data_IF_519591686676
#
_entry.id   IF_519591686676
#
_cell.length_a   1.000
_cell.length_b   1.000
_cell.length_c   1.000
_cell.angle_alpha   90.00
_cell.angle_beta   90.00
_cell.angle_gamma   90.00
#
_symmetry.space_group_name_H-M   'P 1'
#
loop_
_entity.id
_entity.type
_entity.pdbx_description
1 polymer ?
#
# COMPACT_ATOMS: atom_id res chain seq x y z
N UNK A 1 0.95 -21.36 -0.83
CA UNK A 1 1.37 -20.14 0.34
C UNK A 1 2.65 -19.51 -0.41
N UNK A 2 2.26 -18.35 -0.77
CA UNK A 2 3.54 -17.39 -1.48
C UNK A 2 3.63 -15.60 -0.95
N UNK A 3 3.63 -15.33 0.52
CA UNK A 3 2.58 -14.23 1.04
C UNK A 3 4.08 -14.27 1.78
N UNK A 4 5.29 -14.99 1.45
CA UNK A 4 6.96 -15.02 2.64
C UNK A 4 7.72 -13.70 1.14
N UNK A 5 7.37 -13.98 0.33
CA UNK A 5 8.22 -13.18 -0.93
C UNK A 5 7.55 -11.51 -1.06
N UNK A 6 6.58 -11.58 -0.42
CA UNK A 6 6.57 -10.00 0.05
C UNK A 6 7.00 -9.35 1.24
N UNK A 7 7.58 -10.23 2.30
CA UNK A 7 8.64 -9.58 3.45
C UNK A 7 10.03 -10.07 2.83
N UNK A 8 10.85 -8.78 2.93
CA UNK A 8 12.77 -9.33 3.37
C UNK A 8 12.57 -9.54 4.85
N UNK A 9 12.43 -11.13 4.77
CA UNK A 9 12.87 -11.25 6.69
C UNK A 9 11.32 -11.38 6.89
N UNK A 10 10.38 -12.32 6.93
CA UNK A 10 9.47 -12.15 8.25
C UNK A 10 9.38 -12.85 9.39
N UNK A 11 8.59 -12.39 10.51
CA UNK A 11 9.32 -12.36 11.84
C UNK A 11 9.14 -13.51 12.52
N UNK A 12 7.64 -14.75 11.89
CA UNK A 12 7.86 -16.03 12.05
C UNK A 12 7.82 -16.63 10.46
N UNK A 13 9.08 -17.53 10.06
CA UNK A 13 8.53 -17.92 8.87
C UNK A 13 8.45 -19.57 8.90
N UNK A 14 8.10 -19.66 10.46
CA UNK A 14 8.18 -21.28 10.70
C UNK A 14 6.31 -21.25 11.03
N UNK A 15 6.09 -20.31 10.98
CA UNK A 15 4.21 -20.32 11.58
C UNK A 15 3.56 -18.66 11.31
N UNK A 16 3.74 -18.79 9.37
CA UNK A 16 3.12 -17.75 9.30
C UNK A 16 1.53 -16.84 9.39
N UNK A 17 0.94 -17.96 9.78
CA UNK A 17 -0.82 -18.26 9.83
C UNK A 17 -1.09 -16.90 10.28
N UNK A 18 -0.54 -15.87 10.96
CA UNK A 18 -0.93 -14.57 12.03
C UNK A 18 -0.77 -13.87 10.28
N UNK A 19 -0.30 -13.51 9.83
CA UNK A 19 0.29 -12.98 8.41
C UNK A 19 -0.32 -12.69 7.03
N UNK A 20 -0.21 -14.08 7.04
CA UNK A 20 -0.88 -14.85 6.15
C UNK A 20 -2.58 -14.62 6.05
N UNK A 21 -3.06 -14.65 7.69
CA UNK A 21 -4.48 -14.09 7.58
C UNK A 21 -4.98 -12.67 6.96
N UNK A 22 -4.14 -12.47 8.17
CA UNK A 22 -4.25 -10.59 7.85
C UNK A 22 -4.20 -9.95 6.57
N UNK A 23 -3.37 -10.65 5.30
CA UNK A 23 -3.18 -10.16 4.08
C UNK A 23 -3.77 -10.90 2.90
N UNK A 24 -4.19 -12.30 3.08
CA UNK A 24 -4.72 -13.11 2.49
C UNK A 24 -6.00 -12.64 1.76
N UNK A 25 -6.72 -12.91 0.83
CA UNK A 25 -7.55 -12.41 -0.07
C UNK A 25 -7.87 -11.04 -0.39
N UNK A 26 -6.78 -10.03 0.26
CA UNK A 26 -7.07 -8.43 -0.08
C UNK A 26 -6.10 -8.10 -0.95
N UNK A 27 -6.96 -7.30 -1.98
CA UNK A 27 -5.88 -6.32 -2.99
C UNK A 27 -4.99 -5.20 -2.04
N UNK A 28 -3.59 -5.61 -2.11
CA UNK A 28 -2.67 -5.26 -1.69
C UNK A 28 -1.75 -4.41 -3.04
N UNK A 29 -0.70 -3.29 -2.35
CA UNK A 29 0.60 -2.88 -3.17
C UNK A 29 1.60 -3.81 -2.36
N UNK A 30 2.60 -4.08 -2.63
CA UNK A 30 3.67 -5.46 -2.05
C UNK A 30 4.49 -3.93 -0.82
N UNK A 31 4.46 -4.71 0.07
CA UNK A 31 5.49 -3.68 1.46
C UNK A 31 6.69 -2.94 0.94
N UNK A 32 7.27 -4.40 -0.41
CA UNK A 32 8.78 -3.47 -0.60
C UNK A 32 8.50 -2.71 -1.83
N UNK A 33 7.69 -2.56 -2.33
CA UNK A 33 7.05 -1.40 -3.48
C UNK A 33 6.73 -0.62 -2.88
N UNK A 34 5.61 -0.41 -1.96
CA UNK A 34 5.66 0.37 -1.08
C UNK A 34 6.62 1.15 -0.26
N UNK A 35 6.85 0.48 0.62
CA UNK A 35 8.70 0.99 1.18
C UNK A 35 9.62 1.62 0.46
N UNK A 36 9.93 0.88 -0.68
CA UNK A 36 11.39 1.44 -1.35
C UNK A 36 11.24 2.14 -2.68
N UNK A 37 10.03 2.30 -3.02
CA UNK A 37 9.40 2.64 -4.55
C UNK A 37 8.72 3.93 -4.74
N UNK A 38 7.59 3.24 -4.03
CA UNK A 38 6.49 4.40 -4.07
C UNK A 38 6.33 5.76 -2.63
N UNK A 39 6.76 5.20 -1.85
CA UNK A 39 7.17 6.61 -1.22
C UNK A 39 7.58 7.31 -0.60
N UNK A 40 8.79 7.09 -2.20
CA UNK A 40 9.55 8.10 -2.40
C UNK A 40 9.31 9.41 -3.59
N UNK A 41 7.75 8.59 -4.08
CA UNK A 41 7.37 9.72 -5.43
C UNK A 41 5.93 9.77 -5.05
N UNK A 42 5.32 10.25 -3.85
CA UNK A 42 3.85 9.96 -3.31
C UNK A 42 3.09 10.48 -4.26
N UNK A 43 3.22 11.48 -4.56
CA UNK A 43 2.71 12.77 -5.56
C UNK A 43 2.26 11.87 -6.84
N UNK A 44 3.17 11.75 -7.21
CA UNK A 44 3.85 10.91 -8.90
C UNK A 44 2.95 9.45 -9.09
N UNK A 45 3.12 8.56 -7.85
CA UNK A 45 2.48 7.62 -7.70
C UNK A 45 0.54 7.82 -7.89
N UNK A 46 -0.07 9.27 -6.94
CA UNK A 46 -1.08 9.38 -6.61
C UNK A 46 -1.83 9.78 -7.98
N UNK A 47 -1.29 10.48 -9.15
CA UNK A 47 -1.58 11.02 -10.09
C UNK A 47 -1.40 9.88 -10.59
N UNK A 48 -0.53 8.82 -11.20
CA UNK A 48 -1.20 7.47 -11.88
C UNK A 48 -2.17 6.99 -11.65
N UNK A 49 -2.47 6.69 -10.16
CA UNK A 49 -3.38 6.40 -9.40
C UNK A 49 -4.63 6.93 -10.05
N UNK A 50 -5.22 8.11 -9.54
CA UNK A 50 -6.07 9.46 -9.89
C UNK A 50 -6.34 8.60 -11.32
N UNK A 51 -5.78 9.08 -12.57
CA UNK A 51 -5.85 8.70 -13.77
C UNK A 51 -6.39 7.50 -14.09
N UNK A 52 -5.88 5.74 -14.00
CA UNK A 52 -6.26 4.62 -13.78
C UNK A 52 -7.68 5.02 -13.53
N UNK A 53 -7.77 5.17 -12.45
CA UNK A 53 -9.23 5.24 -11.62
C UNK A 53 -10.40 6.22 -12.50
N UNK A 54 -10.08 7.15 -13.25
CA UNK A 54 -10.92 8.16 -13.65
C UNK A 54 -10.90 7.29 -15.28
N UNK A 55 -9.84 7.33 -15.94
CA UNK A 55 -9.91 7.30 -17.37
C UNK A 55 -10.61 5.61 -17.28
N UNK A 56 -10.07 4.53 -16.63
CA UNK A 56 -10.47 3.01 -17.30
C UNK A 56 -11.49 2.80 -16.18
N UNK A 57 -12.50 1.97 -16.94
CA UNK A 57 -14.12 1.40 -16.53
C UNK A 57 -13.64 -0.06 -16.77
N UNK A 58 -12.77 0.14 -15.79
CA UNK A 58 -12.16 -1.74 -15.57
C UNK A 58 -13.31 -2.20 -14.60
N UNK A 59 -13.62 -3.67 -14.40
CA UNK A 59 -13.96 -4.51 -13.92
C UNK A 59 -12.68 -5.80 -12.87
N UNK A 60 -12.29 -6.13 -13.42
CA UNK A 60 -11.58 -6.92 -13.44
C UNK A 60 -9.92 -5.90 -13.71
N UNK A 61 -8.86 -6.80 -12.57
CA UNK A 61 -7.50 -6.37 -12.41
C UNK A 61 -6.60 -7.98 -12.91
N UNK A 62 -5.24 -7.57 -13.88
CA UNK A 62 -4.65 -8.56 -13.65
C UNK A 62 -3.60 -8.88 -13.50
N UNK A 63 -2.61 -9.05 -11.83
CA UNK A 63 -1.47 -8.89 -11.39
C UNK A 63 -0.77 -9.38 -11.71
N UNK A 64 0.35 -8.99 -12.09
CA UNK A 64 1.53 -9.82 -12.30
C UNK A 64 1.83 -10.82 -11.58
N UNK A 65 1.54 -10.94 -10.36
CA UNK A 65 1.90 -11.99 -9.28
C UNK A 65 0.81 -12.83 -8.36
N UNK A 66 1.00 -13.85 -8.11
CA UNK A 66 -0.77 -14.03 -7.31
C UNK A 66 -1.35 -14.80 -8.31
N UNK A 67 -2.78 -15.34 -7.48
CA UNK A 67 -3.83 -15.26 -9.02
C UNK A 67 -4.73 -14.33 -9.00
N UNK A 68 -5.02 -14.31 -10.72
CA UNK A 68 -5.00 -13.68 -11.48
C UNK A 68 -5.88 -14.74 -12.64
N UNK A 69 -7.16 -13.94 -13.27
CA UNK A 69 -7.69 -12.10 -12.61
C UNK A 69 -8.01 -12.40 -11.43
N UNK A 70 -8.24 -11.33 -10.91
CA UNK A 70 -9.27 -10.89 -10.00
C UNK A 70 -10.28 -9.88 -10.25
N UNK A 71 -11.69 -10.20 -10.03
CA UNK A 71 -12.52 -9.15 -9.56
C UNK A 71 -11.82 -8.21 -8.55
N UNK A 72 -12.08 -6.80 -9.39
CA UNK A 72 -12.01 -5.75 -8.46
C UNK A 72 -12.53 -4.39 -9.42
N UNK A 73 -12.94 -3.25 -8.00
CA UNK A 73 -13.31 -2.39 -8.39
C UNK A 73 -12.68 -1.23 -8.78
N UNK A 74 -13.47 -0.09 -9.06
CA UNK A 74 -12.43 1.17 -8.81
C UNK A 74 -11.99 1.83 -6.79
N UNK A 75 -12.98 1.22 -6.35
CA UNK A 75 -12.95 1.59 -4.56
C UNK A 75 -12.14 0.02 -4.70
N UNK A 76 -11.76 -1.07 -4.56
CA UNK A 76 -10.85 -1.67 -4.46
C UNK A 76 -9.46 -1.17 -4.88
N UNK A 77 -9.09 -0.82 -5.75
CA UNK A 77 -7.62 -0.12 -6.24
C UNK A 77 -7.37 1.22 -5.51
N UNK A 78 -8.64 2.08 -5.42
CA UNK A 78 -8.32 2.82 -4.35
C UNK A 78 -7.76 2.78 -3.19
N UNK A 79 -8.79 1.60 -2.25
CA UNK A 79 -7.71 1.34 -1.12
C UNK A 79 -6.61 0.74 -1.07
N UNK A 80 -6.53 0.15 -1.78
CA UNK A 80 -5.19 -0.87 -2.00
C UNK A 80 -4.14 0.67 -1.70
N UNK A 81 -3.96 1.55 -2.76
CA UNK A 81 -3.56 2.69 -2.33
C UNK A 81 -3.37 3.87 -1.42
N UNK A 82 -4.60 3.66 -0.50
CA UNK A 82 -4.52 4.71 0.43
C UNK A 82 -4.05 4.74 1.53
N UNK A 83 -2.45 4.19 1.72
CA UNK A 83 -1.30 4.62 2.16
C UNK A 83 -0.83 5.68 1.55
N UNK A 84 -1.14 6.32 0.36
CA UNK A 84 -0.67 7.52 0.09
C UNK A 84 -0.85 8.80 0.92
N UNK A 85 -2.36 8.42 1.76
CA UNK A 85 -2.30 9.41 2.45
C UNK A 85 -1.76 9.59 3.57
N UNK A 86 -0.29 9.13 4.35
CA UNK A 86 0.46 8.88 4.91
C UNK A 86 1.55 9.78 4.68
N UNK A 87 1.74 10.29 3.46
CA UNK A 87 2.88 10.94 2.43
C UNK A 87 2.14 12.09 2.13
N UNK A 88 0.82 12.61 1.76
CA UNK A 88 0.25 13.26 1.40
C UNK A 88 -0.08 14.35 2.13
N UNK A 89 -0.29 15.86 2.02
CA UNK A 89 -1.12 16.56 2.66
C UNK A 89 -2.65 15.90 2.78
N UNK A 90 -3.39 15.83 3.55
CA UNK A 90 -4.95 16.00 3.69
C UNK A 90 -5.55 16.52 2.41
N UNK A 91 -6.56 15.96 1.57
CA UNK A 91 -6.73 16.71 0.52
C UNK A 91 -7.80 17.46 1.16
N UNK A 92 -8.23 19.30 0.61
CA UNK A 92 -9.52 19.58 0.82
C UNK A 92 -10.70 18.92 0.19
N UNK A 93 -11.15 18.39 1.54
CA UNK A 93 -12.50 17.36 0.38
C UNK A 93 -13.36 18.29 -0.16
N UNK A 94 -13.79 17.83 -1.47
CA UNK A 94 -14.61 17.67 -1.98
C UNK A 94 -15.56 16.92 -0.83
N UNK A 95 -16.57 17.95 -1.22
CA UNK A 95 -17.92 18.07 -0.40
C UNK A 95 -18.49 16.23 -0.35
N UNK A 96 -17.97 15.97 1.00
CA UNK A 96 -17.97 14.42 1.47
C UNK A 96 -19.60 13.90 0.76
N UNK A 97 -19.56 12.90 -0.52
CA UNK A 97 -20.52 12.60 -0.71
C UNK A 97 -20.77 10.95 0.72
N UNK A 98 -22.00 10.37 0.62
CA UNK A 98 -22.29 9.59 1.29
C UNK A 98 -21.43 8.19 1.30
N UNK A 99 -20.93 7.74 0.40
CA UNK A 99 -19.72 7.18 -0.31
C UNK A 99 -18.69 7.13 1.03
N UNK A 100 -18.07 8.42 1.49
CA UNK A 100 -16.98 7.95 2.01
C UNK A 100 -16.63 8.30 3.65
N UNK A 101 -18.34 8.60 4.07
CA UNK A 101 -18.58 8.13 5.43
C UNK A 101 -18.73 6.75 5.49
N UNK A 102 -18.92 5.78 5.05
CA UNK A 102 -19.25 4.17 4.62
C UNK A 102 -17.55 3.69 4.54
N UNK A 103 -16.52 3.93 3.90
CA UNK A 103 -15.48 4.13 4.31
C UNK A 103 -14.51 4.89 5.52
N UNK A 104 -14.95 5.73 6.08
CA UNK A 104 -14.26 5.60 7.42
C UNK A 104 -14.97 4.90 8.38
N UNK A 105 -16.16 3.74 8.68
CA UNK A 105 -16.46 3.25 9.29
C UNK A 105 -15.68 1.72 9.27
N UNK A 106 -15.29 1.50 8.01
CA UNK A 106 -14.30 0.48 7.22
C UNK A 106 -12.42 0.31 7.85
N UNK A 107 -12.31 1.26 8.69
CA UNK A 107 -11.12 1.50 9.46
C UNK A 107 -10.05 2.27 8.31
N UNK A 108 -9.43 3.27 9.43
CA UNK A 108 -8.47 3.68 9.40
C UNK A 108 -7.37 2.64 8.29
N UNK A 109 -6.61 3.42 7.39
CA UNK A 109 -5.76 2.53 7.08
C UNK A 109 -4.73 2.05 7.72
N UNK A 110 -4.82 0.92 8.52
CA UNK A 110 -3.80 0.16 9.46
C UNK A 110 -3.16 -0.56 8.44
N UNK A 111 -1.93 -0.03 8.45
CA UNK A 111 -1.03 -0.42 7.57
C UNK A 111 -1.39 -2.39 7.85
N UNK A 112 -1.84 -3.18 6.62
CA UNK A 112 -2.07 -4.61 6.11
C UNK A 112 -0.97 -5.32 6.66
N UNK A 113 0.54 -4.96 7.08
CA UNK A 113 1.57 -5.71 7.03
C UNK A 113 2.07 -5.19 8.58
N UNK A 114 1.55 -6.47 9.03
CA UNK A 114 2.70 -6.74 10.76
C UNK A 114 3.86 -5.82 11.07
N UNK A 115 3.84 -4.84 12.39
CA UNK A 115 4.98 -4.11 12.17
C UNK A 115 6.64 -5.08 12.58
N UNK A 116 6.32 -6.54 12.93
CA UNK A 116 7.42 -7.09 13.40
C UNK A 116 7.62 -7.80 11.97
N UNK A 117 6.78 -7.85 10.98
CA UNK A 117 7.46 -8.39 9.30
C UNK A 117 8.01 -7.10 8.82
N UNK A 118 7.79 -6.31 9.07
CA UNK A 118 8.37 -4.76 8.47
C UNK A 118 9.52 -4.44 9.11
N UNK A 119 9.91 -4.85 10.21
CA UNK A 119 11.29 -4.25 10.28
C UNK A 119 12.59 -4.30 9.76
N UNK A 120 12.94 -5.74 8.99
CA UNK A 120 13.76 -5.58 8.24
C UNK A 120 13.91 -5.02 7.13
N UNK A 121 12.70 -4.81 6.18
CA UNK A 121 12.57 -4.04 5.06
C UNK A 121 12.47 -2.49 5.60
N UNK A 122 12.41 -2.09 6.60
CA UNK A 122 12.35 -0.52 7.00
C UNK A 122 13.45 -0.37 7.41
N UNK A 123 15.00 -1.07 8.27
CA UNK A 123 16.04 -1.20 8.52
C UNK A 123 17.07 -0.91 6.67
N UNK A 124 16.24 -2.03 5.89
CA UNK A 124 16.79 -1.95 4.53
C UNK A 124 16.52 -0.47 4.11
N UNK A 125 15.32 0.00 4.20
CA UNK A 125 15.09 1.33 3.69
C UNK A 125 15.96 2.25 4.34
N UNK A 126 15.85 2.35 6.03
CA UNK A 126 17.18 3.42 6.63
C UNK A 126 18.32 3.32 6.02
N UNK A 127 19.14 1.57 5.71
CA UNK A 127 20.53 1.87 5.26
C UNK A 127 20.78 2.31 3.69
N UNK A 128 19.92 1.89 2.69
CA UNK A 128 19.62 2.13 1.39
C UNK A 128 19.80 4.00 0.85
N UNK A 129 18.77 4.47 2.29
CA UNK A 129 18.71 6.18 2.34
C UNK A 129 19.87 6.56 2.72
N UNK A 130 20.70 5.83 3.92
CA UNK A 130 22.02 6.50 4.48
C UNK A 130 23.03 6.80 3.44
N UNK A 131 22.86 5.36 2.54
CA UNK A 131 24.33 5.39 1.84
C UNK A 131 23.95 5.94 0.25
N UNK A 132 23.07 6.82 0.63
CA UNK A 132 22.55 7.68 -0.86
C UNK A 132 22.05 6.56 -1.99
N UNK A 133 21.61 5.52 -1.69
CA UNK A 133 21.24 4.57 -3.03
C UNK A 133 19.71 4.98 -3.31
N UNK A 134 18.69 5.35 -2.09
CA UNK A 134 17.53 5.53 -2.44
C UNK A 134 17.21 7.16 -2.18
N UNK A 135 16.28 7.92 -2.20
CA UNK A 135 15.87 9.42 -1.98
C UNK A 135 15.22 8.88 -0.62
N UNK A 136 15.15 9.80 0.73
CA UNK A 136 14.44 9.91 1.41
C UNK A 136 13.09 10.10 1.16
N UNK A 137 12.14 8.84 1.95
CA UNK A 137 11.06 9.17 2.16
C UNK A 137 10.20 10.39 2.34
N UNK A 138 9.21 10.59 1.65
CA UNK A 138 8.45 12.18 1.69
C UNK A 138 7.63 12.21 3.15
N UNK A 139 7.82 12.63 4.05
CA UNK A 139 6.90 13.20 5.07
C UNK A 139 6.16 13.98 5.00
N UNK A 140 4.68 13.41 4.32
CA UNK A 140 3.65 14.62 4.17
C UNK A 140 2.89 15.31 5.71
N UNK A 141 3.34 14.91 6.79
CA UNK A 141 3.40 15.48 8.13
C UNK A 141 4.62 16.68 8.31
N UNK A 142 3.96 17.65 8.30
CA UNK A 142 4.50 19.10 9.13
C UNK A 142 4.90 18.47 10.48
N UNK A 143 5.62 18.65 10.82
CA UNK A 143 6.10 18.73 12.01
C UNK A 143 5.81 20.38 12.77
#
# INVERSE_FOLDING_TARGET
>A
MVLQILFLGPSNLLEPNASFAQMSQKLIVSPIVKTLVFSKVPEKVRDWVDRIAADWRFRRIIPCHFAAPINASRSDFLAAFAFLDEFLPERAAAAPGLSLLLASFMGKAASYFPPDDMKTLSSLDEFLVSVGAVKKTVSGRKR
#
